data_IF_023881325701
#
_entry.id   IF_023881325701
#
_cell.length_a   1.000
_cell.length_b   1.000
_cell.length_c   1.000
_cell.angle_alpha   90.00
_cell.angle_beta   90.00
_cell.angle_gamma   90.00
#
_symmetry.space_group_name_H-M   'P 1'
#
loop_
_entity.id
_entity.type
_entity.pdbx_description
1 polymer ?
#
# COMPACT_ATOMS: atom_id res chain seq x y z
N UNK A 1 -5.98 -13.26 20.32
CA UNK A 1 -6.07 -12.02 20.87
C UNK A 1 -5.64 -12.46 22.20
N UNK A 2 -4.90 -13.69 22.54
CA UNK A 2 -4.87 -14.02 23.85
C UNK A 2 -3.06 -14.15 23.83
N UNK A 3 -2.12 -14.27 22.50
CA UNK A 3 -0.68 -14.27 22.86
C UNK A 3 -0.49 -12.39 22.55
N UNK A 4 -1.36 -11.94 21.95
CA UNK A 4 -1.14 -10.19 21.55
C UNK A 4 -0.94 -9.88 23.19
N UNK A 5 -2.44 -10.06 23.64
CA UNK A 5 -2.39 -9.54 25.16
C UNK A 5 -1.06 -9.76 25.81
N UNK A 6 -0.70 -11.22 25.95
CA UNK A 6 0.01 -11.79 27.09
C UNK A 6 1.74 -10.52 26.69
N UNK A 7 1.86 -11.13 25.51
CA UNK A 7 3.00 -10.12 24.88
C UNK A 7 3.30 -8.34 25.51
N UNK A 8 1.65 -8.32 25.25
CA UNK A 8 1.92 -6.31 25.26
C UNK A 8 2.11 -6.26 27.04
N UNK A 9 1.66 -7.06 27.59
CA UNK A 9 2.25 -7.24 29.21
C UNK A 9 3.24 -7.84 29.57
N UNK A 10 4.16 -8.41 28.55
CA UNK A 10 5.08 -9.19 29.22
C UNK A 10 4.88 -10.31 30.00
N UNK A 11 3.71 -10.98 30.12
CA UNK A 11 3.79 -12.51 30.11
C UNK A 11 3.39 -13.28 29.23
N UNK A 12 3.42 -14.77 30.05
CA UNK A 12 3.07 -15.80 29.30
C UNK A 12 1.83 -16.22 28.83
N UNK A 13 1.23 -16.28 27.54
CA UNK A 13 -0.19 -16.43 27.28
C UNK A 13 -0.50 -17.60 28.03
N UNK A 14 -2.02 -17.55 28.63
CA UNK A 14 -2.65 -19.05 28.61
C UNK A 14 -2.72 -19.89 28.11
N UNK A 15 -2.71 -21.37 28.45
CA UNK A 15 -3.55 -22.36 27.74
C UNK A 15 -4.57 -22.13 26.73
N UNK A 16 -4.11 -21.61 25.56
CA UNK A 16 -5.08 -21.63 24.53
C UNK A 16 -4.29 -22.78 23.13
N UNK A 17 -5.30 -22.63 22.15
CA UNK A 17 -5.13 -22.88 20.53
C UNK A 17 -4.50 -21.97 19.63
N UNK A 18 -3.16 -21.73 19.47
CA UNK A 18 -2.23 -20.43 18.87
C UNK A 18 -2.38 -20.64 17.35
N UNK A 19 -3.09 -20.32 16.64
CA UNK A 19 -2.69 -20.18 14.71
C UNK A 19 -2.20 -19.36 14.35
N UNK A 20 -1.32 -18.60 14.99
CA UNK A 20 -0.36 -17.26 14.83
C UNK A 20 0.97 -18.35 13.81
N UNK A 21 1.02 -18.09 12.80
CA UNK A 21 2.08 -18.54 11.82
C UNK A 21 2.88 -17.50 11.40
N UNK A 22 3.26 -16.37 12.22
CA UNK A 22 4.34 -15.18 11.35
C UNK A 22 4.54 -14.53 12.72
N UNK A 23 5.55 -14.07 12.47
CA UNK A 23 6.35 -13.39 13.71
C UNK A 23 6.91 -12.33 12.82
N UNK A 24 6.33 -11.30 13.49
CA UNK A 24 6.68 -9.67 12.54
C UNK A 24 5.02 -8.60 12.50
N UNK A 25 5.56 -7.80 11.84
CA UNK A 25 4.40 -6.70 11.35
C UNK A 25 3.86 -7.03 10.21
N UNK A 26 2.37 -6.55 10.27
CA UNK A 26 1.82 -6.98 9.17
C UNK A 26 1.93 -6.72 7.62
N UNK A 27 2.89 -5.31 7.99
CA UNK A 27 3.24 -5.05 6.67
C UNK A 27 4.64 -6.09 5.90
N UNK A 28 4.95 -6.55 7.13
CA UNK A 28 6.43 -7.61 6.58
C UNK A 28 6.08 -9.02 6.41
N UNK A 29 4.69 -9.39 6.64
CA UNK A 29 4.09 -10.57 6.63
C UNK A 29 3.48 -10.35 4.93
N UNK A 30 3.01 -9.51 4.63
CA UNK A 30 2.39 -9.02 3.53
C UNK A 30 3.59 -9.06 2.24
N UNK A 31 4.67 -8.39 2.67
CA UNK A 31 6.47 -8.49 1.79
C UNK A 31 6.37 -9.54 1.80
N UNK A 32 6.54 -10.57 2.86
CA UNK A 32 6.82 -11.87 2.31
C UNK A 32 6.03 -12.66 1.95
N UNK A 33 4.99 -12.98 2.14
CA UNK A 33 4.23 -13.76 1.19
C UNK A 33 4.10 -13.21 -0.55
N UNK A 34 4.16 -12.25 -0.48
CA UNK A 34 4.52 -11.67 -1.84
C UNK A 34 5.93 -12.13 -2.37
N UNK A 35 7.19 -11.83 -1.62
CA UNK A 35 8.41 -12.32 -2.23
C UNK A 35 8.24 -14.13 -2.67
N UNK A 36 7.73 -14.25 -1.88
CA UNK A 36 7.62 -16.26 -2.12
C UNK A 36 6.63 -16.69 -3.09
N UNK A 37 5.42 -15.92 -3.38
CA UNK A 37 4.39 -16.31 -4.25
C UNK A 37 5.35 -15.93 -5.78
N UNK A 38 6.48 -14.87 -5.83
CA UNK A 38 7.01 -14.54 -6.83
C UNK A 38 8.06 -15.63 -7.55
N UNK A 39 8.73 -16.13 -5.70
CA UNK A 39 9.88 -16.74 -6.11
C UNK A 39 9.57 -18.19 -6.73
N UNK A 40 8.20 -19.09 -6.20
CA UNK A 40 7.82 -19.95 -6.70
C UNK A 40 6.97 -20.16 -7.86
N UNK A 41 6.35 -18.98 -8.27
CA UNK A 41 5.83 -18.68 -10.00
C UNK A 41 5.86 -19.75 -10.96
N UNK A 42 7.11 -19.87 -11.24
CA UNK A 42 8.20 -20.81 -11.76
C UNK A 42 7.60 -22.38 -11.88
N UNK A 43 8.30 -22.38 -10.79
CA UNK A 43 7.86 -24.20 -10.13
C UNK A 43 6.66 -24.13 -9.85
N UNK A 44 5.47 -23.46 -9.83
CA UNK A 44 4.61 -23.92 -9.02
C UNK A 44 3.32 -23.75 -10.69
N UNK A 45 3.57 -22.66 -11.30
CA UNK A 45 2.62 -22.09 -12.47
C UNK A 45 3.29 -22.10 -13.79
N UNK A 46 4.59 -21.89 -14.07
CA UNK A 46 5.41 -22.33 -15.20
C UNK A 46 5.24 -20.47 -15.70
N UNK A 47 4.89 -19.82 -14.87
CA UNK A 47 4.84 -18.06 -15.39
C UNK A 47 5.60 -17.00 -14.42
N UNK A 48 6.24 -16.38 -15.15
CA UNK A 48 6.97 -15.09 -14.69
C UNK A 48 6.50 -13.99 -14.78
N UNK A 49 5.59 -13.26 -13.48
CA UNK A 49 5.09 -11.77 -12.86
C UNK A 49 5.98 -11.00 -13.14
N UNK A 50 5.57 -10.17 -14.19
CA UNK A 50 6.37 -9.00 -14.84
C UNK A 50 5.79 -7.58 -13.90
N UNK A 51 5.08 -7.52 -13.40
CA UNK A 51 4.50 -6.55 -12.49
C UNK A 51 3.63 -7.06 -11.37
N UNK A 52 3.83 -6.20 -10.01
CA UNK A 52 3.48 -5.95 -8.49
C UNK A 52 2.54 -4.42 -8.85
N UNK A 53 1.15 -4.89 -8.40
CA UNK A 53 0.31 -3.93 -7.96
C UNK A 53 0.62 -3.72 -6.53
N UNK A 54 0.95 -2.25 -6.12
CA UNK A 54 0.92 -2.01 -5.09
C UNK A 54 0.29 -0.77 -4.62
N UNK A 55 -0.08 -0.15 -3.02
CA UNK A 55 -0.63 0.86 -2.51
C UNK A 55 1.04 1.55 -2.35
N UNK A 56 1.05 2.48 -2.15
CA UNK A 56 2.60 3.11 -1.84
C UNK A 56 3.55 3.12 -1.05
N UNK A 57 3.28 1.37 -0.18
CA UNK A 57 4.34 0.62 1.02
C UNK A 57 5.57 0.57 -0.13
N UNK A 58 6.36 0.85 0.63
CA UNK A 58 7.25 0.97 -0.11
C UNK A 58 8.78 -0.10 -0.07
N UNK A 59 7.81 -1.47 1.41
CA UNK A 59 8.74 -2.65 1.62
C UNK A 59 8.77 -3.49 0.85
N UNK A 60 7.31 -3.86 0.39
CA UNK A 60 6.98 -4.66 -0.91
C UNK A 60 7.52 -4.89 -1.91
N UNK A 61 7.81 -3.49 -2.58
CA UNK A 61 8.79 -3.28 -3.87
C UNK A 61 10.36 -3.35 -3.62
N UNK A 62 10.53 -3.39 -2.50
CA UNK A 62 12.07 -3.35 -1.86
C UNK A 62 12.48 -4.92 -1.76
N UNK A 63 11.50 -5.89 -1.13
CA UNK A 63 12.08 -6.83 -0.91
C UNK A 63 11.79 -7.92 -2.19
N UNK A 64 10.81 -7.53 -3.58
CA UNK A 64 10.97 -7.89 -4.69
C UNK A 64 12.50 -7.82 -5.60
N UNK A 65 12.75 -6.53 -5.27
CA UNK A 65 14.01 -5.83 -6.15
C UNK A 65 15.01 -6.43 -5.37
N UNK A 66 15.29 -6.87 -3.97
CA UNK A 66 16.48 -7.33 -3.39
C UNK A 66 16.13 -8.83 -3.29
N UNK A 67 15.03 -9.49 -3.29
CA UNK A 67 14.93 -11.38 -3.93
C UNK A 67 15.27 -11.80 -4.98
N UNK A 68 14.91 -10.66 -6.34
CA UNK A 68 15.41 -10.98 -7.59
C UNK A 68 15.00 -12.28 -8.12
N UNK A 69 13.68 -12.39 -7.95
CA UNK A 69 12.66 -13.44 -7.86
C UNK A 69 13.35 -14.36 -9.59
N UNK A 70 13.66 -13.82 -10.71
CA UNK A 70 13.85 -14.22 -11.78
C UNK A 70 15.33 -12.81 -12.45
N UNK A 71 16.27 -14.15 -12.74
CA UNK A 71 17.38 -13.49 -13.20
C UNK A 71 17.02 -12.64 -14.41
N UNK A 72 16.44 -12.40 -15.67
CA UNK A 72 16.30 -11.78 -16.83
C UNK A 72 15.52 -11.17 -16.89
N UNK A 73 14.52 -10.90 -15.38
CA UNK A 73 13.11 -10.25 -15.65
C UNK A 73 13.27 -9.10 -14.04
N UNK A 74 13.78 -7.97 -14.68
CA UNK A 74 13.00 -7.21 -13.20
C UNK A 74 11.87 -6.97 -12.93
N UNK A 75 11.01 -7.36 -12.02
CA UNK A 75 9.73 -6.84 -11.73
C UNK A 75 9.75 -5.61 -11.71
N UNK A 76 8.50 -4.68 -12.46
CA UNK A 76 8.12 -3.31 -12.13
C UNK A 76 7.14 -2.81 -11.08
N UNK A 77 6.93 -2.34 -10.15
CA UNK A 77 6.23 -1.50 -9.39
C UNK A 77 4.81 -0.51 -10.47
N UNK A 78 3.56 -1.40 -10.39
CA UNK A 78 2.52 -0.24 -10.85
C UNK A 78 1.46 0.46 -10.00
N UNK A 79 1.30 1.59 -9.76
CA UNK A 79 0.65 2.19 -8.76
C UNK A 79 -0.73 2.48 -8.94
N UNK A 80 -1.81 1.58 -8.22
CA UNK A 80 -3.05 1.60 -8.42
C UNK A 80 -3.40 3.54 -8.27
N UNK A 81 -4.40 3.36 -9.55
CA UNK A 81 -5.44 4.84 -9.41
C UNK A 81 -5.83 5.45 -8.43
N UNK A 82 -6.54 4.59 -8.04
CA UNK A 82 -7.30 4.89 -7.01
C UNK A 82 -6.89 4.94 -5.44
N UNK A 83 -5.81 4.45 -5.22
CA UNK A 83 -4.58 4.74 -4.06
C UNK A 83 -3.90 5.81 -4.38
N UNK A 84 -3.61 6.39 -5.54
CA UNK A 84 -3.32 7.44 -6.26
C UNK A 84 -4.28 8.64 -5.88
N UNK A 85 -6.23 8.50 -6.28
CA UNK A 85 -6.92 9.83 -5.98
C UNK A 85 -7.11 9.68 -4.87
N UNK A 86 -7.23 8.78 -3.89
CA UNK A 86 -7.45 8.50 -2.37
C UNK A 86 -6.45 9.61 -1.34
N UNK A 87 -4.98 9.23 -2.04
CA UNK A 87 -3.67 10.43 -1.33
C UNK A 87 -4.05 11.74 -1.85
N UNK A 88 -4.17 11.84 -3.07
CA UNK A 88 -4.49 13.28 -3.74
C UNK A 88 -5.49 14.13 -2.59
N UNK A 89 -6.87 13.02 -2.06
CA UNK A 89 -7.50 14.05 -1.69
C UNK A 89 -7.49 13.97 -0.30
N UNK A 90 -6.52 13.28 0.57
CA UNK A 90 -5.65 13.28 1.38
C UNK A 90 -4.97 14.94 2.09
N UNK A 91 -4.13 14.53 0.90
CA UNK A 91 -3.49 16.10 1.08
C UNK A 91 -3.99 16.84 0.57
N UNK A 92 -5.17 17.14 -0.12
CA UNK A 92 -6.38 18.23 0.01
C UNK A 92 -6.81 18.35 1.28
N UNK A 93 -7.10 17.25 2.18
CA UNK A 93 -7.72 17.33 3.64
C UNK A 93 -6.77 18.42 4.50
N UNK A 94 -5.43 17.76 4.08
CA UNK A 94 -4.33 18.31 5.00
C UNK A 94 -4.19 19.91 5.01
N UNK A 95 -4.30 20.25 3.54
CA UNK A 95 -4.34 21.77 3.34
C UNK A 95 -5.13 22.60 4.14
N UNK A 96 -6.67 21.74 3.61
CA UNK A 96 -7.69 22.48 4.73
C UNK A 96 -7.52 22.70 5.65
N UNK A 97 -7.22 21.54 6.62
CA UNK A 97 -7.31 21.52 7.60
C UNK A 97 -5.46 22.43 8.27
N UNK A 98 -4.79 22.65 7.64
CA UNK A 98 -3.59 23.55 7.92
C UNK A 98 -3.95 25.12 8.12
N UNK A 99 -3.05 25.54 8.87
CA UNK A 99 -4.09 27.21 9.22
C UNK A 99 -2.87 28.08 8.24
N UNK A 100 -1.58 27.18 8.01
CA UNK A 100 -0.43 27.69 7.52
C UNK A 100 -0.24 27.76 5.47
N UNK A 101 -1.07 27.00 5.53
CA UNK A 101 -1.22 26.90 4.06
C UNK A 101 -1.93 28.01 3.23
N UNK A 102 -2.37 28.66 3.72
CA UNK A 102 -3.49 29.88 3.51
C UNK A 102 -4.44 30.78 3.90
N UNK A 103 -5.13 31.52 3.40
CA UNK A 103 -6.26 32.57 3.34
C UNK A 103 -7.50 31.57 3.64
N UNK A 104 -8.19 31.45 4.90
CA UNK A 104 -9.88 30.62 5.09
C UNK A 104 -10.26 30.00 3.80
N UNK A 105 -10.90 31.64 3.68
CA UNK A 105 -11.48 31.68 2.15
C UNK A 105 -11.03 30.24 1.23
N UNK A 106 -9.81 30.78 1.26
CA UNK A 106 -9.03 30.21 0.09
C UNK A 106 -9.13 28.51 0.24
N UNK A 107 -9.24 28.27 1.58
CA UNK A 107 -8.87 26.83 2.34
C UNK A 107 -10.35 25.92 2.51
N UNK A 108 -11.57 27.08 2.84
CA UNK A 108 -13.01 26.31 2.57
C UNK A 108 -13.16 26.06 0.93
N UNK A 109 -12.96 26.57 -0.04
CA UNK A 109 -13.11 26.65 -1.15
C UNK A 109 -12.84 25.41 -1.95
N UNK A 110 -11.24 25.09 -1.34
CA UNK A 110 -10.73 23.48 -1.74
C UNK A 110 -11.52 22.45 -1.04
N UNK A 111 -11.87 22.39 0.38
CA UNK A 111 -12.63 21.72 1.01
C UNK A 111 -14.02 21.34 0.55
N UNK A 112 -14.64 22.17 -0.21
CA UNK A 112 -15.79 22.24 -0.64
C UNK A 112 -15.50 21.66 -2.16
N UNK A 113 -14.66 21.48 -2.84
CA UNK A 113 -14.45 21.44 -4.11
C UNK A 113 -13.77 19.53 -4.27
N UNK A 114 -12.84 19.31 -2.81
CA UNK A 114 -12.02 18.47 -2.98
C UNK A 114 -13.05 17.12 -3.83
N UNK A 115 -14.04 16.82 -4.31
CA UNK A 115 -14.81 15.96 -4.36
C UNK A 115 -14.95 15.99 -6.49
N UNK A 116 -14.99 17.28 -6.79
CA UNK A 116 -14.89 17.85 -7.75
C UNK A 116 -13.26 17.51 -8.32
N UNK A 117 -12.61 18.24 -7.65
CA UNK A 117 -11.60 18.22 -8.16
C UNK A 117 -10.55 16.71 -8.32
N UNK A 118 -11.54 15.77 -7.67
CA UNK A 118 -10.76 14.26 -8.12
C UNK A 118 -11.47 13.93 -8.95
N UNK A 119 -13.01 14.29 -9.47
CA UNK A 119 -13.55 13.84 -10.92
C UNK A 119 -12.76 14.39 -11.93
N UNK A 120 -12.87 15.53 -11.72
CA UNK A 120 -12.03 16.15 -13.02
C UNK A 120 -10.72 16.07 -13.51
N UNK A 121 -9.80 15.30 -12.28
CA UNK A 121 -8.21 14.69 -12.67
C UNK A 121 -8.95 13.33 -13.34
N UNK A 122 -9.85 12.59 -12.66
CA UNK A 122 -9.93 11.57 -13.09
C UNK A 122 -10.20 11.38 -14.71
N UNK A 123 -11.51 11.74 -15.28
CA UNK A 123 -12.04 12.30 -16.53
C UNK A 123 -10.73 12.69 -17.42
N UNK A 124 -9.71 13.70 -16.66
CA UNK A 124 -8.97 14.45 -17.64
C UNK A 124 -7.69 12.99 -18.16
N UNK A 125 -7.69 12.20 -16.88
CA UNK A 125 -6.47 11.42 -16.96
C UNK A 125 -6.96 10.24 -18.46
N UNK A 126 -8.53 9.99 -18.31
CA UNK A 126 -9.07 9.25 -19.32
C UNK A 126 -8.51 10.05 -20.34
N UNK A 127 -8.71 11.27 -20.80
CA UNK A 127 -7.96 11.46 -22.11
C UNK A 127 -6.67 11.19 -22.74
N UNK A 128 -6.30 11.17 -21.80
CA UNK A 128 -4.42 11.08 -22.13
C UNK A 128 -4.28 9.69 -22.38
N UNK A 129 -4.86 8.73 -22.39
CA UNK A 129 -5.10 7.33 -22.52
C UNK A 129 -5.19 7.10 -24.01
N UNK A 130 -5.12 8.05 -25.20
CA UNK A 130 -5.01 8.09 -26.76
C UNK A 130 -3.66 7.90 -26.98
#
# INVERSE_FOLDING_TARGET
MVCSTAAAVNKLPGKHCCSKNWHGSSSSKEANIIQEGFQISVAMYGAKYSKVFGDGDSNVYKTLLDSRPYDELQVEKLEYQNHLFRNFCLKLKNIVRDSKAGPIILRKCVGKNIFCLRISIISATAHLKK
#
